data_IF_671872827547
#
_entry.id   IF_671872827547
#
_cell.length_a   1.000
_cell.length_b   1.000
_cell.length_c   1.000
_cell.angle_alpha   90.00
_cell.angle_beta   90.00
_cell.angle_gamma   90.00
#
_symmetry.space_group_name_H-M   'P 1'
#
loop_
_entity.id
_entity.type
_entity.pdbx_description
1 polymer ?
#
# COMPACT_ATOMS: atom_id res chain seq x y z
N UNK A 1 13.91 7.26 -7.30
CA UNK A 1 13.30 8.34 -6.85
C UNK A 1 11.74 7.97 -6.23
N UNK A 2 11.53 8.73 -4.81
CA UNK A 2 10.46 8.64 -4.14
C UNK A 2 9.85 9.42 -4.63
N UNK A 3 8.08 8.72 -4.32
CA UNK A 3 7.23 9.48 -4.63
C UNK A 3 7.13 10.43 -3.10
N UNK A 4 6.37 11.49 -3.20
CA UNK A 4 6.41 12.68 -2.87
C UNK A 4 4.51 12.26 -1.83
N UNK A 5 4.00 12.50 -1.25
CA UNK A 5 2.47 12.91 -0.85
C UNK A 5 1.56 12.93 -2.01
N UNK A 6 2.08 14.51 -2.59
CA UNK A 6 1.30 15.03 -3.90
C UNK A 6 1.53 13.93 -5.26
N UNK A 7 2.51 13.30 -5.28
CA UNK A 7 2.61 12.54 -6.49
C UNK A 7 1.85 11.29 -6.29
N UNK A 8 2.07 10.87 -5.22
CA UNK A 8 0.99 9.69 -4.80
C UNK A 8 -0.42 9.70 -4.99
N UNK A 9 -0.80 11.04 -4.69
CA UNK A 9 -1.97 11.47 -5.13
C UNK A 9 -2.62 11.67 -6.66
N UNK A 10 -2.10 12.31 -7.05
CA UNK A 10 -1.75 12.31 -8.47
C UNK A 10 -1.65 11.08 -9.27
N UNK A 11 -1.06 10.21 -8.91
CA UNK A 11 -0.85 8.80 -9.63
C UNK A 11 -2.31 7.60 -9.03
N UNK A 12 -2.67 8.04 -7.80
CA UNK A 12 -3.90 7.74 -7.44
C UNK A 12 -5.25 8.17 -8.47
N UNK A 13 -5.37 9.58 -8.54
CA UNK A 13 -6.41 10.18 -9.55
C UNK A 13 -6.02 9.68 -11.11
N UNK A 14 -4.78 9.65 -11.34
CA UNK A 14 -4.84 9.26 -12.65
C UNK A 14 -5.18 7.32 -12.91
N UNK A 15 -5.44 6.87 -11.58
CA UNK A 15 -5.42 5.32 -11.95
C UNK A 15 -4.00 4.38 -12.19
N UNK A 16 -3.06 5.53 -12.14
CA UNK A 16 -1.60 4.22 -12.26
C UNK A 16 -1.24 3.56 -10.69
N UNK A 17 -2.29 4.18 -9.95
CA UNK A 17 -1.62 3.79 -8.32
C UNK A 17 -3.03 3.49 -7.98
N UNK A 18 -3.84 2.14 -7.24
CA UNK A 18 -4.78 1.63 -7.15
C UNK A 18 -4.27 1.28 -5.62
N UNK A 19 -5.13 1.93 -4.67
CA UNK A 19 -4.90 1.39 -2.95
C UNK A 19 -6.33 1.67 -2.50
N UNK A 20 -6.99 0.17 -2.20
CA UNK A 20 -8.28 0.20 -1.41
C UNK A 20 -8.70 -0.49 -0.64
N UNK A 21 -9.31 -0.43 0.64
CA UNK A 21 -9.31 1.28 0.70
C UNK A 21 -8.32 1.94 0.98
N UNK A 22 -8.41 3.42 0.32
CA UNK A 22 -7.51 4.83 0.87
C UNK A 22 -8.03 5.50 1.89
N UNK A 23 -6.85 5.37 2.73
CA UNK A 23 -7.66 6.40 3.91
C UNK A 23 -6.31 7.52 3.93
N UNK A 24 -6.83 8.66 4.33
CA UNK A 24 -5.61 10.00 4.06
C UNK A 24 -4.81 10.21 4.99
N UNK A 25 -5.34 9.65 6.46
CA UNK A 25 -3.94 9.55 7.39
C UNK A 25 -3.20 8.45 7.50
N UNK A 26 -3.13 7.55 6.65
CA UNK A 26 -2.08 6.86 6.45
C UNK A 26 -1.21 7.66 5.07
N UNK A 27 -1.52 8.45 4.90
CA UNK A 27 -0.58 9.54 3.75
C UNK A 27 1.07 9.85 4.57
N UNK A 28 1.86 9.40 4.23
CA UNK A 28 2.77 10.12 5.13
C UNK A 28 3.40 11.19 3.09
N UNK A 29 4.74 12.11 4.04
CA UNK A 29 4.94 12.98 2.95
C UNK A 29 5.63 12.28 1.99
N UNK A 30 5.96 10.82 1.95
CA UNK A 30 6.66 10.40 1.11
C UNK A 30 6.31 8.85 0.73
N UNK A 31 5.43 8.22 1.62
CA UNK A 31 5.21 6.89 1.80
C UNK A 31 3.58 6.78 1.87
N UNK A 32 3.17 5.30 1.62
CA UNK A 32 1.58 5.14 2.09
C UNK A 32 1.80 3.90 3.69
N UNK A 33 1.14 4.19 4.75
CA UNK A 33 1.01 3.27 5.51
C UNK A 33 -0.32 2.14 5.15
N UNK A 34 0.13 0.99 5.64
CA UNK A 34 -0.75 -0.62 4.82
C UNK A 34 -0.55 -1.58 6.33
N UNK A 35 -1.67 -1.73 6.64
CA UNK A 35 -2.05 -2.40 7.90
C UNK A 35 -2.28 -4.23 7.28
N UNK A 36 -1.81 -4.62 8.61
CA UNK A 36 -2.10 -6.60 8.76
C UNK A 36 -3.52 -6.72 8.06
N UNK A 37 -3.62 -7.56 7.54
CA UNK A 37 -4.77 -8.70 7.28
C UNK A 37 -5.19 -9.69 8.33
N UNK A 38 -6.24 -9.70 8.14
CA UNK A 38 -6.91 -10.63 9.14
C UNK A 38 -6.56 -12.10 9.09
N UNK A 39 -6.20 -12.48 8.18
CA UNK A 39 -5.32 -13.75 7.24
C UNK A 39 -3.88 -14.14 7.23
N UNK A 40 -3.26 -14.91 7.95
CA UNK A 40 -2.11 -15.39 7.79
C UNK A 40 -2.28 -16.68 7.45
N UNK A 41 -0.85 -16.96 6.62
CA UNK A 41 -0.53 -18.73 5.90
C UNK A 41 0.58 -19.10 6.44
N UNK A 42 0.52 -19.97 6.52
CA UNK A 42 1.79 -20.56 6.57
C UNK A 42 2.11 -22.05 6.29
N UNK A 43 3.26 -22.46 5.69
CA UNK A 43 3.78 -23.36 4.80
C UNK A 43 2.96 -24.91 5.18
N UNK A 44 2.60 -25.64 4.66
CA UNK A 44 2.19 -26.99 5.13
C UNK A 44 3.46 -28.19 4.59
N UNK A 45 4.40 -27.71 4.20
CA UNK A 45 5.47 -28.75 4.06
C UNK A 45 6.65 -28.05 4.46
N UNK A 46 7.58 -28.59 4.82
CA UNK A 46 9.05 -27.89 5.27
C UNK A 46 9.79 -28.15 4.80
N UNK A 47 9.84 -28.65 3.21
CA UNK A 47 10.75 -28.54 2.03
C UNK A 47 10.25 -28.78 0.93
N UNK A 48 9.95 -28.37 -0.15
CA UNK A 48 9.38 -28.74 -1.54
C UNK A 48 9.91 -29.79 -2.19
#
# INVERSE_FOLDING_TARGET
MILSDKRILEEIDKGHIIIEPFKRDCLGTNSYDVHLGKHLATYKDRVL
#
